data_IF_661865967154
#
_entry.id   IF_661865967154
#
_cell.length_a   1.000
_cell.length_b   1.000
_cell.length_c   1.000
_cell.angle_alpha   90.00
_cell.angle_beta   90.00
_cell.angle_gamma   90.00
#
_symmetry.space_group_name_H-M   'P 1'
#
loop_
_entity.id
_entity.type
_entity.pdbx_description
1 polymer ?
#
# COMPACT_ATOMS: atom_id res chain seq x y z
N UNK A 1 -11.03 14.20 9.56
CA UNK A 1 -10.71 14.94 8.42
C UNK A 1 -9.17 15.55 8.76
N UNK A 2 -8.61 15.03 7.81
CA UNK A 2 -7.23 15.90 7.95
C UNK A 2 -7.42 16.87 6.55
N UNK A 3 -7.09 18.04 6.94
CA UNK A 3 -7.00 19.24 5.80
C UNK A 3 -5.84 19.62 5.74
N UNK A 4 -5.33 19.41 4.43
CA UNK A 4 -3.91 20.04 3.60
C UNK A 4 -4.10 21.28 2.62
N UNK A 5 -3.06 21.82 2.00
CA UNK A 5 -3.72 23.11 1.22
C UNK A 5 -4.11 22.39 -0.20
N UNK A 6 -4.14 21.29 -0.76
CA UNK A 6 -4.64 20.93 -1.47
C UNK A 6 -5.68 19.47 -1.53
N UNK A 7 -5.46 18.95 -0.35
CA UNK A 7 -6.46 18.13 -0.48
C UNK A 7 -6.88 17.76 1.01
N UNK A 8 -8.69 16.88 1.21
CA UNK A 8 -8.97 16.78 2.48
C UNK A 8 -8.71 15.24 2.43
N UNK A 9 -8.44 14.85 3.69
CA UNK A 9 -8.45 12.90 3.45
C UNK A 9 -9.21 12.67 4.54
N UNK A 10 -9.81 11.89 4.50
CA UNK A 10 -10.90 11.02 5.98
C UNK A 10 -9.82 10.33 6.24
N UNK A 11 -9.36 10.01 7.73
CA UNK A 11 -8.61 9.58 8.68
C UNK A 11 -9.87 8.50 9.42
N UNK A 12 -9.69 7.22 9.44
CA UNK A 12 -10.22 6.71 10.49
C UNK A 12 -8.73 5.56 11.63
N UNK A 13 -8.69 5.77 12.71
CA UNK A 13 -8.07 4.87 13.72
C UNK A 13 -8.59 4.00 13.91
N UNK A 14 -7.93 2.42 13.70
CA UNK A 14 -8.58 1.22 14.50
C UNK A 14 -7.51 1.21 15.65
N UNK A 15 -8.21 0.70 16.44
CA UNK A 15 -7.41 0.36 17.86
C UNK A 15 -7.61 -1.31 18.50
N UNK A 16 -6.60 -2.15 18.84
CA UNK A 16 -7.35 -3.50 19.36
C UNK A 16 -6.11 -3.84 20.52
N UNK A 17 -6.71 -4.36 21.03
CA UNK A 17 -5.30 -4.83 22.75
C UNK A 17 -5.51 -5.86 21.95
N UNK A 18 -3.99 -6.37 22.43
CA UNK A 18 -3.67 -7.58 22.43
C UNK A 18 -2.68 -8.43 23.36
N UNK A 19 -3.02 -9.26 23.61
CA UNK A 19 -2.59 -10.07 24.73
C UNK A 19 -1.17 -10.19 24.92
N UNK A 20 -0.68 -10.34 25.63
CA UNK A 20 0.36 -9.84 26.52
C UNK A 20 1.54 -11.32 25.77
N UNK A 21 0.86 -12.35 25.19
CA UNK A 21 2.18 -13.44 24.91
C UNK A 21 2.11 -13.40 23.48
N UNK A 22 1.18 -12.48 22.46
CA UNK A 22 1.11 -12.94 21.18
C UNK A 22 2.05 -12.31 20.64
N UNK A 23 2.92 -12.87 19.76
CA UNK A 23 4.34 -12.79 18.92
C UNK A 23 3.98 -11.81 17.77
N UNK A 24 4.95 -10.49 17.93
CA UNK A 24 4.98 -9.89 16.35
C UNK A 24 4.49 -10.59 14.96
N UNK A 25 5.03 -12.07 14.99
CA UNK A 25 5.04 -12.40 13.60
C UNK A 25 3.61 -13.31 13.76
N UNK A 26 2.65 -13.51 14.66
CA UNK A 26 1.22 -13.62 14.79
C UNK A 26 0.55 -12.28 13.93
N UNK A 27 1.13 -11.61 14.99
CA UNK A 27 0.19 -10.02 15.12
C UNK A 27 0.45 -9.62 13.11
N UNK A 28 1.55 -9.63 12.57
CA UNK A 28 1.90 -9.80 11.29
C UNK A 28 1.29 -10.37 10.26
N UNK A 29 1.19 -11.97 10.60
CA UNK A 29 0.16 -12.67 9.73
C UNK A 29 -1.24 -12.52 9.92
N UNK A 30 -1.65 -11.54 10.80
CA UNK A 30 -3.15 -11.59 10.69
C UNK A 30 -3.61 -10.39 10.50
N UNK A 31 -3.04 -9.37 10.12
CA UNK A 31 -2.86 -7.62 9.53
C UNK A 31 -2.57 -8.02 8.03
N UNK A 32 -1.26 -8.61 7.80
CA UNK A 32 -0.53 -8.14 6.25
C UNK A 32 -1.51 -9.14 5.88
N UNK A 33 -1.36 -9.23 4.02
CA UNK A 33 -1.61 -8.01 3.26
C UNK A 33 -2.74 -7.03 4.04
N UNK A 34 -2.30 -5.97 4.39
CA UNK A 34 -3.26 -4.86 4.11
C UNK A 34 -4.57 -4.68 3.00
N UNK A 35 -5.93 -4.41 3.74
CA UNK A 35 -6.99 -4.91 3.22
C UNK A 35 -7.27 -3.34 2.78
N UNK A 36 -6.57 -2.56 1.92
CA UNK A 36 -6.55 -1.20 1.51
C UNK A 36 -5.52 -1.00 0.13
N UNK A 37 -4.98 -2.50 0.27
CA UNK A 37 -4.10 -2.80 -1.06
C UNK A 37 -4.97 -3.87 -1.86
N UNK A 38 -5.22 -4.73 -1.05
CA UNK A 38 -5.83 -6.24 -1.45
C UNK A 38 -7.46 -5.54 -1.44
N UNK A 39 -8.32 -5.19 -0.80
CA UNK A 39 -9.46 -5.12 -0.83
C UNK A 39 -10.43 -6.01 -0.07
N UNK A 40 -11.85 -5.99 0.07
CA UNK A 40 -12.71 -6.79 0.40
C UNK A 40 -13.67 -7.61 -0.32
N UNK A 41 -13.81 -8.94 0.09
CA UNK A 41 -13.37 -9.73 0.80
C UNK A 41 -11.47 -10.15 0.78
N UNK A 42 -10.87 -10.30 1.39
CA UNK A 42 -9.19 -10.10 1.61
C UNK A 42 -9.10 -11.58 0.87
N UNK A 43 -9.19 -12.21 1.12
CA UNK A 43 -9.24 -13.99 0.43
C UNK A 43 -9.57 -13.85 -1.10
N UNK A 44 -10.69 -13.53 -1.29
CA UNK A 44 -11.65 -13.95 -2.90
C UNK A 44 -10.72 -12.69 -3.52
N UNK A 45 -10.25 -11.44 -3.18
CA UNK A 45 -9.47 -10.50 -3.97
C UNK A 45 -8.42 -10.36 -4.28
N UNK A 46 -7.15 -11.19 -3.30
CA UNK A 46 -6.48 -11.33 -3.30
C UNK A 46 -5.84 -12.45 -4.78
N UNK A 47 -6.69 -13.57 -4.73
CA UNK A 47 -6.97 -14.56 -5.50
C UNK A 47 -7.20 -14.03 -6.90
N UNK A 48 -8.18 -12.98 -7.28
CA UNK A 48 -8.49 -12.06 -8.26
C UNK A 48 -7.18 -11.06 -8.87
N UNK A 49 -6.17 -10.59 -7.79
CA UNK A 49 -5.23 -9.44 -7.99
C UNK A 49 -3.93 -10.67 -8.77
N UNK A 50 -3.68 -11.92 -7.95
CA UNK A 50 -3.11 -13.28 -8.70
C UNK A 50 -3.26 -13.64 -9.76
N UNK A 51 -4.89 -13.79 -10.29
CA UNK A 51 -5.08 -14.02 -11.36
C UNK A 51 -4.91 -13.07 -12.35
N UNK A 52 -5.05 -11.44 -12.35
CA UNK A 52 -5.26 -10.57 -13.13
C UNK A 52 -3.93 -9.69 -13.27
N UNK A 53 -3.19 -9.32 -12.20
CA UNK A 53 -2.00 -8.51 -12.58
C UNK A 53 -0.60 -9.54 -12.84
N UNK A 54 -0.58 -9.31 -14.31
CA UNK A 54 0.88 -10.18 -14.91
C UNK A 54 2.04 -9.96 -14.15
N UNK A 55 2.13 -8.90 -13.39
CA UNK A 55 3.65 -8.80 -13.10
C UNK A 55 3.63 -8.92 -11.57
N UNK A 56 5.01 -9.09 -11.01
CA UNK A 56 4.65 -9.73 -9.26
C UNK A 56 5.00 -7.90 -9.03
N UNK A 57 3.77 -7.54 -7.92
CA UNK A 57 4.19 -6.06 -7.25
C UNK A 57 5.37 -5.63 -6.18
N UNK A 58 6.72 -6.69 -6.39
CA UNK A 58 7.32 -6.72 -5.11
C UNK A 58 7.20 -6.27 -4.24
N UNK A 59 8.04 -5.26 -3.78
CA UNK A 59 7.99 -4.00 -2.66
C UNK A 59 6.76 -3.65 -2.22
N UNK A 60 5.91 -3.12 -3.65
CA UNK A 60 4.38 -2.32 -3.65
C UNK A 60 3.77 -2.95 -3.08
N UNK A 61 2.69 -2.16 -2.55
CA UNK A 61 1.64 -2.60 -1.66
C UNK A 61 2.38 -3.82 -0.45
N UNK A 62 3.58 -3.84 -0.49
CA UNK A 62 4.01 -4.23 0.92
C UNK A 62 4.01 -3.42 2.25
N UNK A 63 4.48 -3.32 3.36
CA UNK A 63 5.31 -2.61 4.62
C UNK A 63 6.87 -2.82 5.19
N UNK A 64 7.40 -1.31 5.05
CA UNK A 64 8.61 -0.95 5.29
C UNK A 64 8.01 -0.60 6.81
N UNK A 65 8.99 -0.62 7.84
CA UNK A 65 9.23 -0.47 9.14
C UNK A 65 10.43 -0.20 9.78
N UNK A 66 9.97 -0.24 11.48
CA UNK A 66 11.64 -1.24 12.04
C UNK A 66 10.68 -1.14 13.50
N UNK A 67 11.51 -2.26 14.52
CA UNK A 67 11.08 -2.74 15.58
C UNK A 67 11.83 -2.52 16.62
N UNK A 68 11.31 -1.78 17.55
CA UNK A 68 12.70 -0.61 18.63
C UNK A 68 12.92 -2.03 20.02
N UNK A 69 13.99 -1.87 20.47
CA UNK A 69 14.68 -2.66 21.33
C UNK A 69 13.07 -3.20 23.04
N UNK A 70 12.32 -2.12 22.79
CA UNK A 70 11.40 -2.52 23.43
C UNK A 70 9.65 -3.03 22.94
N UNK A 71 9.96 -3.71 21.99
CA UNK A 71 9.23 -4.54 21.36
C UNK A 71 7.75 -3.36 20.36
N UNK A 72 8.11 -1.67 20.37
CA UNK A 72 6.87 -0.97 19.46
C UNK A 72 7.94 -1.20 18.45
N UNK A 73 6.72 -1.70 17.73
CA UNK A 73 6.85 -0.78 15.86
C UNK A 73 6.11 -0.20 15.11
N UNK A 74 6.46 0.64 13.78
CA UNK A 74 5.91 1.06 12.96
C UNK A 74 5.92 0.58 12.00
N UNK A 75 5.24 0.51 11.11
CA UNK A 75 4.90 0.40 9.39
C UNK A 75 4.22 1.13 8.56
N UNK A 76 5.06 1.42 7.37
CA UNK A 76 4.08 1.94 6.10
C UNK A 76 4.06 1.06 5.33
N UNK A 77 3.04 1.34 4.57
CA UNK A 77 2.40 0.91 3.37
C UNK A 77 3.55 1.42 2.57
N UNK A 78 4.11 0.28 1.83
CA UNK A 78 4.75 1.02 0.59
C UNK A 78 4.04 1.35 -0.57
N UNK A 79 3.57 2.69 -0.90
CA UNK A 79 2.70 3.63 -1.99
C UNK A 79 3.65 4.56 -2.10
N UNK A 80 3.59 5.24 -3.24
CA UNK A 80 4.26 6.46 -3.60
C UNK A 80 5.64 6.42 -3.21
N UNK A 81 6.08 5.19 -3.58
CA UNK A 81 7.61 4.87 -3.74
C UNK A 81 8.06 5.23 -4.75
N UNK A 82 9.46 5.21 -4.98
CA UNK A 82 10.23 5.14 -5.90
C UNK A 82 11.26 4.27 -5.84
N UNK A 83 11.80 3.59 -6.37
CA UNK A 83 12.54 2.35 -6.11
C UNK A 83 13.91 2.58 -6.96
N UNK A 84 14.81 2.71 -6.42
CA UNK A 84 16.47 2.86 -7.80
C UNK A 84 16.64 1.09 -7.36
N UNK A 85 17.17 0.87 -8.33
CA UNK A 85 17.93 -0.66 -8.64
C UNK A 85 19.45 0.01 -9.05
N UNK A 86 20.71 0.29 -8.63
CA UNK A 86 22.21 0.50 -8.13
C UNK A 86 22.27 -0.42 -9.17
N UNK A 87 22.42 -1.56 -9.70
CA UNK A 87 23.11 -2.62 -9.84
C UNK A 87 22.27 -2.22 -11.67
N UNK A 88 21.38 -1.90 -11.72
CA UNK A 88 20.85 -2.29 -13.27
C UNK A 88 20.55 -0.46 -13.74
N UNK A 89 21.06 0.54 -12.55
CA UNK A 89 20.87 1.76 -12.81
C UNK A 89 19.24 1.94 -13.30
N UNK A 90 18.47 1.48 -12.95
CA UNK A 90 16.65 1.31 -13.04
C UNK A 90 16.01 1.83 -11.84
N UNK A 91 15.01 3.17 -12.66
CA UNK A 91 14.22 3.21 -11.46
C UNK A 91 12.76 3.51 -11.64
N UNK A 92 12.16 2.24 -10.89
CA UNK A 92 11.04 1.87 -11.12
C UNK A 92 9.78 2.34 -10.13
N UNK A 93 8.37 2.70 -10.56
CA UNK A 93 7.48 3.41 -9.58
C UNK A 93 6.17 2.37 -9.63
N UNK A 94 5.69 2.29 -9.00
CA UNK A 94 4.37 1.00 -9.40
C UNK A 94 2.93 2.33 -8.12
N UNK A 95 2.00 2.10 -9.11
CA UNK A 95 1.31 2.80 -8.55
C UNK A 95 -0.64 2.12 -8.71
N UNK A 96 -1.52 2.29 -8.25
CA UNK A 96 -2.98 1.85 -8.43
C UNK A 96 -3.99 2.42 -7.78
N UNK A 97 -4.85 1.91 -8.23
CA UNK A 97 -6.38 2.36 -7.93
C UNK A 97 -7.40 1.64 -7.03
N UNK A 98 -8.28 2.01 -6.45
CA UNK A 98 -9.19 1.45 -5.66
C UNK A 98 -10.36 0.96 -6.83
N UNK A 99 -10.48 -0.42 -7.33
CA UNK A 99 -12.24 -0.83 -7.80
C UNK A 99 -12.94 -1.28 -6.87
N UNK A 100 -14.22 -0.96 -7.27
CA UNK A 100 -15.38 -0.91 -6.44
C UNK A 100 -16.39 -0.97 -8.09
N UNK A 101 -17.48 -1.75 -7.30
CA UNK A 101 -18.74 -2.04 -8.38
C UNK A 101 -19.32 -1.19 -9.24
N UNK A 102 -18.98 0.32 -8.92
CA UNK A 102 -18.65 1.85 -9.50
C UNK A 102 -17.97 2.54 -10.07
N UNK A 103 -16.68 2.06 -9.87
CA UNK A 103 -15.88 2.51 -11.00
C UNK A 103 -15.78 1.69 -12.34
N UNK A 104 -15.24 3.50 -12.98
CA UNK A 104 -15.37 3.53 -14.28
C UNK A 104 -13.81 3.17 -14.59
N UNK A 105 -13.79 2.22 -15.63
CA UNK A 105 -12.09 1.74 -15.43
C UNK A 105 -11.11 2.64 -16.22
N UNK A 106 -11.63 3.75 -16.89
CA UNK A 106 -11.07 4.47 -17.65
C UNK A 106 -10.47 5.80 -16.32
N UNK A 107 -11.43 6.14 -15.65
CA UNK A 107 -11.02 7.33 -14.46
C UNK A 107 -10.16 6.92 -14.01
N UNK A 108 -10.02 5.48 -13.17
CA UNK A 108 -9.12 4.47 -12.16
C UNK A 108 -7.75 4.66 -13.01
N UNK A 109 -7.75 4.38 -14.82
CA UNK A 109 -6.31 4.46 -15.15
C UNK A 109 -5.73 6.23 -15.13
N UNK A 110 -6.32 7.23 -15.35
CA UNK A 110 -6.35 8.17 -15.40
C UNK A 110 -5.73 8.83 -13.75
N UNK A 111 -6.29 8.16 -12.72
CA UNK A 111 -5.96 8.57 -11.73
C UNK A 111 -4.85 7.67 -10.98
N UNK A 112 -4.34 6.53 -11.83
CA UNK A 112 -2.77 6.24 -11.99
C UNK A 112 -1.86 6.73 -12.65
N UNK A 113 -2.03 7.41 -13.72
CA UNK A 113 -1.33 8.42 -14.25
C UNK A 113 -1.12 9.27 -13.51
N UNK A 114 -2.16 10.04 -12.92
CA UNK A 114 -2.36 11.32 -12.04
C UNK A 114 -1.11 11.19 -10.98
N UNK A 115 -0.83 10.20 -10.51
CA UNK A 115 -0.39 9.15 -9.05
C UNK A 115 1.52 9.08 -9.84
N UNK A 116 1.36 8.72 -10.84
CA UNK A 116 2.96 8.78 -11.75
C UNK A 116 3.55 10.28 -11.87
N UNK A 117 2.62 10.31 -12.30
CA UNK A 117 3.20 12.40 -12.89
C UNK A 117 3.68 12.98 -11.59
N UNK A 118 2.98 13.05 -10.36
CA UNK A 118 3.38 13.48 -9.24
C UNK A 118 4.65 13.03 -8.11
N UNK A 119 5.19 11.57 -8.79
CA UNK A 119 6.04 11.22 -8.88
C UNK A 119 7.42 11.53 -9.62
N UNK A 120 6.63 11.65 -10.70
CA UNK A 120 7.96 11.93 -11.53
C UNK A 120 8.41 13.83 -11.74
N UNK A 121 7.69 14.27 -10.73
CA UNK A 121 7.92 15.65 -10.69
C UNK A 121 8.86 15.99 -9.07
N UNK A 122 8.89 14.98 -8.78
CA UNK A 122 9.80 14.79 -7.16
C UNK A 122 11.26 14.43 -7.69
N UNK A 123 11.06 14.23 -9.21
CA UNK A 123 12.75 13.69 -9.82
C UNK A 123 13.16 14.67 -10.34
N UNK A 124 12.80 15.91 -10.75
CA UNK A 124 13.01 16.73 -11.40
C UNK A 124 13.21 18.15 -10.41
#
# INVERSE_FOLDING_TARGET
>A
INTYKNIHQMVSTIEAQIENDVFFSKILKSTFPMGSMTGAPKIKTMKIIDELEETSRGIYSGAIGYIDPNKNFDFNVVIRTIIYDDKLSKISVNVGSGITFKSNPEDEYEECLTKIDALKKSLS
#
